data_IF_025802821340
#
_entry.id   IF_025802821340
#
_cell.length_a   1.000
_cell.length_b   1.000
_cell.length_c   1.000
_cell.angle_alpha   90.00
_cell.angle_beta   90.00
_cell.angle_gamma   90.00
#
_symmetry.space_group_name_H-M   'P 1'
#
loop_
_entity.id
_entity.type
_entity.pdbx_description
1 polymer ?
#
# COMPACT_ATOMS: atom_id res chain seq x y z
N UNK A 1 5.82 -23.20 44.69
CA UNK A 1 7.18 -22.99 44.00
C UNK A 1 6.80 -22.05 43.28
N UNK A 2 6.58 -20.55 43.15
CA UNK A 2 6.67 -19.26 42.63
C UNK A 2 7.64 -18.79 42.27
N UNK A 3 8.56 -19.43 40.57
CA UNK A 3 9.25 -18.92 40.14
C UNK A 3 8.62 -18.03 39.04
N UNK A 4 8.69 -16.27 39.27
CA UNK A 4 8.47 -15.74 37.73
C UNK A 4 8.82 -15.96 36.84
N UNK A 5 8.53 -16.25 35.50
CA UNK A 5 8.76 -16.49 34.49
C UNK A 5 9.96 -15.73 34.52
N UNK A 6 10.82 -16.59 33.64
CA UNK A 6 12.54 -15.81 33.15
C UNK A 6 11.97 -14.59 32.33
N UNK A 7 12.82 -13.98 31.64
CA UNK A 7 11.86 -12.80 30.22
C UNK A 7 11.98 -13.82 29.33
N UNK A 8 12.84 -14.86 29.14
CA UNK A 8 12.76 -15.60 28.11
C UNK A 8 11.64 -16.47 27.95
N UNK A 9 10.75 -16.90 28.92
CA UNK A 9 9.71 -18.05 28.78
C UNK A 9 8.62 -17.01 28.19
N UNK A 10 8.90 -16.26 28.11
CA UNK A 10 7.68 -15.10 27.82
C UNK A 10 7.71 -14.25 25.64
N UNK A 11 9.03 -14.73 25.18
CA UNK A 11 9.67 -14.39 24.03
C UNK A 11 8.66 -15.31 23.11
N UNK A 12 8.26 -14.02 22.04
CA UNK A 12 7.55 -15.13 21.09
C UNK A 12 8.35 -14.59 19.52
N UNK A 13 8.81 -15.23 18.61
CA UNK A 13 9.28 -14.89 17.50
C UNK A 13 8.25 -15.86 16.61
N UNK A 14 7.57 -14.60 15.85
CA UNK A 14 6.76 -15.57 14.61
C UNK A 14 7.08 -15.02 13.30
N UNK A 15 7.19 -16.07 12.19
CA UNK A 15 6.61 -15.74 10.97
C UNK A 15 5.62 -16.07 9.82
N UNK A 16 4.98 -14.66 10.21
CA UNK A 16 3.24 -14.40 9.22
C UNK A 16 3.34 -14.32 7.64
N UNK A 17 3.01 -14.99 7.19
CA UNK A 17 2.73 -14.83 5.69
C UNK A 17 1.55 -14.02 5.15
N UNK A 18 1.32 -12.76 4.96
CA UNK A 18 0.33 -12.05 4.46
C UNK A 18 -0.21 -11.95 3.43
N UNK A 19 -1.19 -12.07 2.92
CA UNK A 19 -1.42 -11.52 1.45
C UNK A 19 -2.57 -10.27 1.32
N UNK A 20 -2.04 -9.40 0.69
CA UNK A 20 -2.77 -7.90 0.38
C UNK A 20 -3.23 -8.05 -1.25
N UNK A 21 -4.73 -7.97 -1.19
CA UNK A 21 -5.45 -8.17 -2.33
C UNK A 21 -5.62 -7.09 -2.94
N UNK A 22 -5.78 -6.90 -4.35
CA UNK A 22 -5.45 -5.82 -5.13
C UNK A 22 -6.64 -4.81 -4.90
N UNK A 23 -7.82 -4.98 -4.94
CA UNK A 23 -9.14 -4.95 -3.91
C UNK A 23 -9.13 -3.92 -2.83
N UNK A 24 -8.10 -4.18 -2.17
CA UNK A 24 -8.11 -3.20 -0.72
C UNK A 24 -7.36 -2.04 -1.17
N UNK A 25 -6.43 -2.20 -2.36
CA UNK A 25 -5.34 -0.52 -2.64
C UNK A 25 -6.28 -0.08 -3.90
N UNK A 26 -6.93 -0.85 -4.72
CA UNK A 26 -8.12 -0.10 -5.27
C UNK A 26 -8.75 0.51 -4.59
N UNK A 27 -9.62 0.06 -3.57
CA UNK A 27 -10.67 0.94 -2.80
C UNK A 27 -9.81 2.15 -2.26
N UNK A 28 -8.54 2.08 -1.48
CA UNK A 28 -7.40 3.20 -1.13
C UNK A 28 -7.55 4.02 -2.26
N UNK A 29 -6.54 3.89 -3.09
CA UNK A 29 -6.23 4.31 -4.64
C UNK A 29 -7.69 5.57 -5.47
N UNK A 30 -8.85 4.65 -5.51
CA UNK A 30 -10.20 5.45 -5.88
C UNK A 30 -10.17 6.54 -4.58
N UNK A 31 -10.35 6.42 -3.64
CA UNK A 31 -10.69 7.40 -2.30
C UNK A 31 -9.81 8.36 -2.26
N UNK A 32 -8.70 7.86 -3.33
CA UNK A 32 -7.07 9.17 -2.60
C UNK A 32 -7.26 10.01 -3.92
N UNK A 33 -7.86 9.17 -5.78
CA UNK A 33 -7.59 10.22 -6.31
C UNK A 33 -8.48 10.01 -7.60
N UNK A 34 -9.39 9.51 -7.54
CA UNK A 34 -11.13 9.83 -8.21
C UNK A 34 -11.17 10.75 -8.06
N UNK A 35 -11.70 11.42 -9.55
CA UNK A 35 -12.52 12.78 -9.67
C UNK A 35 -11.18 13.76 -9.53
N UNK A 36 -10.21 13.57 -9.08
CA UNK A 36 -8.80 15.05 -8.95
C UNK A 36 -8.76 14.94 -10.63
N UNK A 37 -8.18 16.25 -10.36
CA UNK A 37 -7.57 16.67 -12.09
C UNK A 37 -6.30 16.71 -11.94
N UNK A 38 -5.70 15.88 -13.09
CA UNK A 38 -4.43 16.42 -13.52
C UNK A 38 -4.22 17.81 -14.17
N UNK A 39 -3.28 18.23 -13.81
CA UNK A 39 -2.81 20.00 -13.73
C UNK A 39 -1.35 19.91 -14.33
N UNK A 40 -1.32 20.85 -15.16
CA UNK A 40 -0.01 21.51 -15.36
C UNK A 40 0.15 23.10 -15.12
N UNK A 41 1.35 23.71 -14.47
CA UNK A 41 1.62 24.71 -14.24
C UNK A 41 2.77 25.27 -15.37
N UNK A 42 1.81 26.16 -15.66
CA UNK A 42 3.01 27.07 -17.09
C UNK A 42 4.48 27.79 -16.14
N UNK A 43 5.57 28.38 -16.73
CA UNK A 43 6.23 29.42 -16.68
C UNK A 43 6.20 30.72 -15.99
N UNK A 44 4.69 30.70 -16.03
CA UNK A 44 4.17 32.27 -15.16
C UNK A 44 3.17 31.84 -13.85
N UNK A 45 3.30 30.19 -13.74
CA UNK A 45 2.09 30.16 -12.60
C UNK A 45 1.09 29.46 -12.63
N UNK A 46 0.63 30.08 -14.26
CA UNK A 46 -0.79 29.90 -13.68
C UNK A 46 -0.91 27.96 -13.81
N UNK A 47 -2.03 27.54 -13.49
CA UNK A 47 -2.40 25.93 -13.78
C UNK A 47 -3.64 26.15 -14.69
N UNK A 48 -3.71 24.64 -15.43
CA UNK A 48 -4.34 24.54 -16.23
C UNK A 48 -4.68 22.75 -16.36
N UNK A 49 -6.28 22.43 -16.23
CA UNK A 49 -6.48 20.94 -15.91
C UNK A 49 -6.63 20.37 -17.46
N UNK A 50 -6.02 19.40 -17.26
CA UNK A 50 -5.64 18.38 -18.71
C UNK A 50 -6.42 17.29 -18.49
N UNK A 51 -6.72 16.68 -17.40
CA UNK A 51 -7.26 15.44 -17.20
C UNK A 51 -8.21 15.41 -16.05
N UNK A 52 -9.33 14.44 -15.80
CA UNK A 52 -9.85 13.79 -14.83
C UNK A 52 -9.52 12.73 -14.56
N UNK A 53 -9.45 12.44 -13.38
CA UNK A 53 -9.45 10.77 -13.32
C UNK A 53 -10.90 10.13 -12.97
N UNK A 54 -11.17 9.21 -13.81
CA UNK A 54 -12.77 8.70 -13.50
C UNK A 54 -12.52 7.36 -13.05
N UNK A 55 -11.56 6.64 -13.28
CA UNK A 55 -11.61 5.69 -12.40
C UNK A 55 -9.96 4.83 -12.43
N UNK A 56 -9.83 4.04 -11.02
CA UNK A 56 -8.28 3.63 -11.10
C UNK A 56 -8.36 2.21 -10.58
N UNK A 57 -7.33 1.11 -11.53
CA UNK A 57 -7.24 -0.14 -10.93
C UNK A 57 -6.02 -1.07 -10.94
N UNK A 58 -5.62 -2.11 -10.18
CA UNK A 58 -4.24 -2.43 -10.23
C UNK A 58 -4.72 -3.53 -10.74
N UNK A 59 -3.93 -4.08 -11.55
CA UNK A 59 -3.31 -5.87 -12.21
C UNK A 59 -2.47 -5.82 -12.07
N UNK A 60 -1.57 -7.46 -11.94
CA UNK A 60 -0.46 -7.87 -12.66
C UNK A 60 -0.29 -6.86 -13.95
N UNK A 61 1.22 -6.70 -13.94
CA UNK A 61 1.77 -6.66 -15.33
C UNK A 61 1.80 -7.54 -16.25
N UNK A 62 1.36 -7.33 -17.29
CA UNK A 62 1.19 -8.48 -18.66
C UNK A 62 2.53 -8.23 -19.56
N UNK A 63 3.58 -6.93 -19.14
CA UNK A 63 5.14 -7.27 -19.50
C UNK A 63 5.92 -7.53 -18.46
N UNK A 64 6.26 -8.58 -18.86
CA UNK A 64 7.51 -9.20 -17.88
C UNK A 64 8.55 -8.58 -17.65
N UNK A 65 8.60 -7.40 -18.15
CA UNK A 65 9.90 -6.63 -17.03
C UNK A 65 9.23 -5.52 -15.72
N UNK A 66 8.07 -5.54 -15.23
CA UNK A 66 7.06 -5.14 -14.57
C UNK A 66 6.08 -6.27 -14.20
N UNK A 67 5.74 -5.90 -12.51
CA UNK A 67 5.08 -6.99 -12.10
C UNK A 67 3.60 -6.38 -11.16
N UNK A 68 3.06 -4.64 -11.33
CA UNK A 68 2.28 -4.25 -11.27
C UNK A 68 1.93 -3.41 -12.32
N UNK A 69 0.61 -3.29 -12.61
CA UNK A 69 0.09 -2.38 -13.40
C UNK A 69 -0.95 -1.78 -13.24
N UNK A 70 -1.20 0.09 -13.13
CA UNK A 70 -1.91 0.75 -13.12
C UNK A 70 -2.49 1.30 -13.65
N UNK A 71 -3.71 0.74 -13.96
CA UNK A 71 -4.96 0.96 -15.13
C UNK A 71 -5.84 2.38 -14.40
N UNK A 72 -5.51 2.93 -15.44
CA UNK A 72 -6.50 4.09 -15.25
C UNK A 72 -7.26 5.13 -16.28
N UNK A 73 -8.70 4.78 -16.00
CA UNK A 73 -9.12 5.68 -17.51
C UNK A 73 -9.47 7.53 -16.91
N UNK A 74 -9.42 7.72 -17.87
CA UNK A 74 -9.07 9.42 -17.76
C UNK A 74 -10.56 10.37 -18.55
N UNK A 75 -10.93 11.10 -18.60
CA UNK A 75 -11.54 12.38 -18.96
C UNK A 75 -10.91 13.70 -19.65
N UNK A 76 -10.52 13.82 -21.06
CA UNK A 76 -9.81 14.77 -20.93
C UNK A 76 -10.60 16.32 -21.12
N UNK A 77 -10.28 17.39 -19.91
CA UNK A 77 -10.92 18.35 -19.91
C UNK A 77 -10.74 19.35 -21.16
N UNK A 78 -10.01 19.09 -22.19
CA UNK A 78 -9.82 19.67 -23.47
C UNK A 78 -10.98 20.24 -24.23
N UNK A 79 -11.44 21.18 -24.64
CA UNK A 79 -12.09 21.08 -25.57
C UNK A 79 -12.83 20.45 -26.46
N UNK A 80 -11.69 20.05 -27.50
CA UNK A 80 -11.44 18.85 -28.71
C UNK A 80 -11.96 17.48 -28.22
N UNK A 81 -11.55 17.29 -27.00
CA UNK A 81 -11.92 15.84 -26.96
C UNK A 81 -12.53 15.41 -25.46
N UNK A 82 -13.47 16.30 -25.18
CA UNK A 82 -14.07 16.32 -23.88
C UNK A 82 -15.53 14.92 -23.57
N UNK A 83 -15.46 14.48 -24.89
CA UNK A 83 -16.78 13.44 -24.72
C UNK A 83 -15.42 12.05 -25.20
N UNK A 84 -14.42 11.67 -25.54
CA UNK A 84 -13.89 10.74 -24.91
C UNK A 84 -13.12 10.69 -23.71
N UNK A 85 -13.03 8.73 -23.64
CA UNK A 85 -12.81 8.79 -22.64
C UNK A 85 -11.01 8.38 -23.08
N UNK A 86 -10.01 8.14 -22.26
CA UNK A 86 -8.59 7.48 -22.31
C UNK A 86 -8.34 6.44 -21.32
N UNK A 87 -7.72 5.14 -21.86
CA UNK A 87 -6.92 4.27 -20.39
C UNK A 87 -5.82 4.35 -20.96
N UNK A 88 -5.12 4.43 -19.64
CA UNK A 88 -3.79 4.44 -19.74
C UNK A 88 -3.01 3.54 -18.69
N UNK A 89 -2.38 2.51 -19.16
CA UNK A 89 -1.75 1.40 -18.34
C UNK A 89 -0.30 2.20 -18.11
N UNK A 90 0.36 2.40 -16.38
CA UNK A 90 1.21 2.26 -15.96
C UNK A 90 1.90 0.83 -15.26
N UNK A 91 3.02 0.18 -16.06
CA UNK A 91 3.37 -0.91 -16.16
C UNK A 91 4.99 -0.38 -14.57
N UNK A 92 5.17 -0.62 -13.34
CA UNK A 92 5.86 -0.70 -13.01
C UNK A 92 6.64 -2.11 -12.32
N UNK A 93 8.10 -2.03 -12.04
CA UNK A 93 8.33 -2.55 -11.19
C UNK A 93 9.12 -2.19 -9.65
N UNK A 94 8.04 -2.59 -8.85
CA UNK A 94 7.86 -2.43 -7.64
C UNK A 94 8.54 -3.50 -6.78
N UNK A 95 9.36 -3.08 -6.15
CA UNK A 95 10.55 -3.60 -4.99
C UNK A 95 10.72 -3.25 -3.83
N UNK A 96 10.78 -4.50 -2.60
CA UNK A 96 11.25 -3.65 -1.62
C UNK A 96 12.86 -4.20 -1.04
N UNK A 97 13.43 -3.03 -0.65
CA UNK A 97 14.59 -3.21 0.02
C UNK A 97 14.18 -3.90 1.05
N UNK A 98 15.06 -5.12 1.55
CA UNK A 98 14.39 -5.86 3.02
C UNK A 98 15.64 -5.06 3.89
N UNK A 99 16.58 -4.78 3.79
CA UNK A 99 17.83 -3.77 5.03
C UNK A 99 17.33 -2.34 5.39
N UNK A 100 16.51 -1.65 4.45
CA UNK A 100 16.30 -0.11 4.77
C UNK A 100 14.59 -0.57 4.65
N UNK A 101 13.69 -1.41 4.43
CA UNK A 101 12.70 -1.31 4.27
C UNK A 101 11.65 -0.42 3.52
N UNK A 102 12.90 -0.07 2.40
CA UNK A 102 11.59 0.83 1.33
C UNK A 102 11.92 0.02 0.06
N UNK A 103 10.06 1.04 0.32
CA UNK A 103 9.28 0.55 -1.03
C UNK A 103 9.99 0.97 -2.06
N UNK A 104 10.37 0.63 -3.16
CA UNK A 104 10.86 1.48 -4.65
C UNK A 104 10.72 0.97 -6.41
N UNK A 105 9.71 2.07 -6.80
CA UNK A 105 10.06 1.89 -8.44
C UNK A 105 11.16 1.74 -8.85
N UNK A 106 11.82 0.32 -9.45
CA UNK A 106 12.90 -0.02 -10.30
C UNK A 106 13.11 0.83 -11.71
N UNK A 107 12.15 0.31 -12.11
CA UNK A 107 11.35 0.82 -13.36
C UNK A 107 9.88 0.67 -13.73
N UNK A 108 9.92 1.86 -14.34
CA UNK A 108 8.66 2.00 -15.24
C UNK A 108 8.03 2.28 -16.77
N UNK A 109 7.14 2.00 -17.35
CA UNK A 109 6.50 2.17 -18.43
C UNK A 109 5.06 2.77 -18.58
N UNK A 110 4.96 3.56 -19.18
CA UNK A 110 3.59 3.71 -19.58
C UNK A 110 3.00 3.55 -21.36
N UNK A 111 1.97 2.79 -20.98
CA UNK A 111 0.96 2.30 -22.70
C UNK A 111 -0.23 3.04 -22.37
N UNK A 112 -1.16 3.30 -23.65
CA UNK A 112 -2.41 4.21 -23.75
C UNK A 112 -3.13 3.51 -24.86
N UNK A 113 -4.18 3.98 -24.78
CA UNK A 113 -5.04 3.41 -25.83
C UNK A 113 -5.76 4.57 -26.57
N UNK A 114 -5.81 4.80 -27.60
CA UNK A 114 -6.62 5.89 -27.88
C UNK A 114 -5.62 6.59 -29.23
N UNK A 115 -6.22 6.35 -30.82
CA UNK A 115 -5.48 6.51 -31.52
C UNK A 115 -5.03 7.65 -31.96
N UNK A 116 -5.30 8.52 -31.48
CA UNK A 116 -5.21 10.53 -31.71
C UNK A 116 -4.77 11.31 -30.92
N UNK A 117 -4.66 11.24 -29.71
CA UNK A 117 -4.57 12.08 -28.66
C UNK A 117 -3.42 11.88 -27.87
N UNK A 118 -2.64 10.85 -27.83
CA UNK A 118 -1.23 10.29 -27.47
C UNK A 118 0.10 11.11 -28.07
N UNK A 119 -0.23 11.16 -29.24
CA UNK A 119 0.81 12.03 -30.27
C UNK A 119 0.78 13.27 -29.78
N UNK A 120 -0.55 14.14 -28.93
CA UNK A 120 0.39 15.39 -28.58
C UNK A 120 1.17 15.53 -27.45
N UNK A 121 2.57 15.87 -27.84
CA UNK A 121 3.45 16.14 -26.63
C UNK A 121 3.07 16.67 -25.59
N UNK A 122 2.58 17.52 -25.45
CA UNK A 122 1.90 18.70 -24.38
C UNK A 122 0.95 17.63 -23.35
N UNK A 123 0.39 16.87 -23.96
CA UNK A 123 -1.02 15.72 -23.15
C UNK A 123 -0.05 14.50 -22.59
N UNK A 124 1.10 14.32 -23.34
CA UNK A 124 2.36 13.20 -22.40
C UNK A 124 2.69 13.93 -22.07
N UNK A 125 3.56 14.52 -22.32
CA UNK A 125 4.03 15.28 -21.27
C UNK A 125 3.81 15.55 -19.32
N UNK A 126 2.63 16.32 -19.80
CA UNK A 126 1.72 16.86 -18.33
C UNK A 126 1.31 15.41 -17.58
N UNK A 127 0.95 14.27 -18.35
CA UNK A 127 0.56 12.99 -18.14
C UNK A 127 1.50 11.77 -17.32
N UNK A 128 2.64 12.44 -17.98
CA UNK A 128 4.10 11.68 -17.52
C UNK A 128 4.38 12.49 -16.23
N UNK A 129 4.57 13.84 -15.97
CA UNK A 129 4.47 14.47 -15.00
C UNK A 129 4.01 14.31 -13.67
N UNK A 130 2.27 14.00 -13.96
CA UNK A 130 1.67 13.72 -12.89
C UNK A 130 2.29 12.04 -12.76
N UNK A 131 2.57 11.29 -13.37
CA UNK A 131 2.83 9.73 -13.21
C UNK A 131 3.42 9.80 -12.52
N UNK A 132 5.32 10.37 -13.10
CA UNK A 132 6.15 10.37 -12.00
C UNK A 132 6.33 11.10 -10.84
N UNK A 133 5.93 12.09 -10.83
CA UNK A 133 5.53 13.04 -9.41
C UNK A 133 4.22 12.53 -8.48
N UNK A 134 3.18 12.03 -8.47
CA UNK A 134 1.89 11.46 -7.65
C UNK A 134 1.95 10.11 -7.94
N UNK A 135 2.32 9.23 -8.66
CA UNK A 135 2.19 8.16 -8.53
C UNK A 135 3.62 7.11 -8.16
N UNK A 136 4.36 7.11 -8.85
CA UNK A 136 5.72 6.46 -8.74
C UNK A 136 6.42 7.22 -7.54
N UNK A 137 6.28 8.43 -7.13
CA UNK A 137 6.40 8.72 -5.39
C UNK A 137 6.41 8.18 -4.91
N UNK A 138 4.55 7.94 -4.60
CA UNK A 138 3.41 7.67 -3.67
C UNK A 138 3.80 5.87 -3.31
N UNK A 139 4.29 5.50 -4.78
CA UNK A 139 4.67 3.98 -4.88
C UNK A 139 6.34 3.79 -4.06
N UNK A 140 6.72 4.87 -4.08
CA UNK A 140 8.23 4.81 -3.33
C UNK A 140 8.20 5.34 -1.80
N UNK A 141 8.40 4.28 -0.46
CA UNK A 141 8.13 5.00 0.45
C UNK A 141 8.81 3.99 1.34
N UNK A 142 9.38 4.76 2.19
CA UNK A 142 10.17 4.38 4.16
C UNK A 142 8.30 3.55 5.02
N UNK A 143 8.64 2.64 4.81
CA UNK A 143 8.24 1.77 5.66
C UNK A 143 7.75 1.72 7.08
N UNK A 144 9.08 1.76 7.71
CA UNK A 144 9.53 1.80 9.05
C UNK A 144 8.53 3.12 9.84
N UNK A 145 8.61 4.40 9.12
CA UNK A 145 7.80 5.28 10.17
C UNK A 145 6.47 4.99 10.19
N UNK A 146 5.66 4.28 9.08
CA UNK A 146 4.22 3.99 9.35
C UNK A 146 3.59 2.61 10.24
N UNK A 147 5.10 1.66 10.06
CA UNK A 147 5.09 0.58 10.84
C UNK A 147 5.50 0.86 12.11
N UNK A 148 6.38 1.87 12.69
CA UNK A 148 6.93 2.37 13.70
C UNK A 148 5.42 2.62 14.66
N UNK A 149 4.45 3.99 13.76
CA UNK A 149 3.23 4.20 14.43
C UNK A 149 2.30 3.16 14.69
N UNK A 150 2.38 2.09 13.84
CA UNK A 150 1.08 1.13 14.61
C UNK A 150 1.68 0.26 15.53
N UNK A 151 3.02 -0.16 15.28
CA UNK A 151 3.52 -0.35 16.50
C UNK A 151 3.42 -0.01 17.94
N UNK A 152 3.25 1.21 18.30
CA UNK A 152 3.28 2.20 19.01
C UNK A 152 1.61 2.25 19.63
N UNK A 153 0.64 1.95 18.41
CA UNK A 153 -0.81 1.83 19.13
C UNK A 153 -0.46 0.69 19.29
N UNK A 154 -0.77 -0.58 18.86
CA UNK A 154 -0.63 -2.15 19.67
C UNK A 154 0.03 -2.01 20.84
N UNK A 155 1.32 -1.86 20.93
CA UNK A 155 2.17 -1.44 22.41
C UNK A 155 1.41 -1.16 23.35
N UNK A 156 0.93 -0.10 23.24
CA UNK A 156 -0.14 1.15 24.01
C UNK A 156 -1.63 0.29 24.52
N UNK A 157 -2.00 -0.68 23.52
CA UNK A 157 -3.41 -1.55 23.73
C UNK A 157 -2.74 -2.97 24.04
N UNK A 158 -1.17 -3.46 24.25
CA UNK A 158 -0.95 -4.50 25.03
C UNK A 158 -0.73 -4.38 26.42
N UNK A 159 0.26 -3.04 26.46
CA UNK A 159 0.14 -2.64 27.79
C UNK A 159 -0.79 -2.17 28.44
N UNK A 160 -1.92 -1.97 27.82
CA UNK A 160 -3.59 -1.25 29.08
C UNK A 160 -4.21 -2.94 29.35
N UNK A 161 -3.59 -3.83 28.90
CA UNK A 161 -4.31 -5.64 29.28
C UNK A 161 -4.99 -5.80 28.08
N UNK A 162 -5.47 -6.01 27.10
CA UNK A 162 -6.23 -6.35 25.84
C UNK A 162 -6.90 -7.49 26.44
N UNK A 163 -8.22 -6.88 26.49
CA UNK A 163 -9.76 -8.52 26.87
C UNK A 163 -9.80 -9.13 25.58
N UNK A 164 -9.62 -10.02 25.33
CA UNK A 164 -10.33 -10.41 24.01
C UNK A 164 -11.61 -11.23 24.16
N UNK A 165 -12.13 -12.19 25.35
CA UNK A 165 -13.58 -12.81 25.34
C UNK A 165 -13.35 -13.07 27.11
N UNK A 166 -14.33 -13.46 27.12
CA UNK A 166 -14.50 -13.37 29.27
C UNK A 166 -13.70 -14.11 29.69
N UNK A 167 -13.19 -13.87 30.53
CA UNK A 167 -11.72 -14.41 30.74
C UNK A 167 -10.89 -14.33 30.88
N UNK A 168 -10.26 -13.91 29.50
CA UNK A 168 -9.35 -14.02 28.41
C UNK A 168 -8.73 -12.71 28.31
N UNK A 169 -7.38 -12.39 29.08
CA UNK A 169 -6.71 -11.25 29.06
C UNK A 169 -5.37 -11.03 28.07
N UNK A 170 -4.62 -10.10 27.32
CA UNK A 170 -3.58 -10.29 26.59
C UNK A 170 -2.24 -9.12 26.97
N UNK A 171 -1.45 -9.90 27.58
CA UNK A 171 -0.28 -8.48 28.04
C UNK A 171 0.89 -8.84 26.57
N UNK A 172 1.42 -7.83 26.53
CA UNK A 172 3.01 -7.99 25.74
C UNK A 172 2.89 -6.47 25.30
N UNK A 173 4.67 -6.94 24.75
CA UNK A 173 5.18 -6.45 23.74
C UNK A 173 5.26 -6.44 22.51
N UNK A 174 5.23 -5.85 20.90
CA UNK A 174 6.27 -5.89 20.30
C UNK A 174 6.98 -5.10 19.54
N UNK A 175 8.74 -5.94 19.58
CA UNK A 175 9.89 -5.73 20.18
C UNK A 175 10.65 -5.33 18.38
N UNK A 176 10.06 -5.85 17.36
CA UNK A 176 10.41 -6.10 16.08
C UNK A 176 9.40 -6.53 15.49
N UNK A 177 9.87 -5.63 14.18
CA UNK A 177 8.78 -5.66 12.63
C UNK A 177 9.59 -6.04 11.65
N UNK A 178 9.69 -6.72 11.04
CA UNK A 178 10.60 -6.82 9.12
C UNK A 178 9.70 -7.07 8.40
N UNK A 179 9.80 -7.09 7.25
CA UNK A 179 9.34 -7.35 6.04
C UNK A 179 10.62 -7.98 5.28
N UNK A 180 10.45 -9.26 5.16
CA UNK A 180 11.61 -10.18 4.89
C UNK A 180 11.34 -10.99 3.36
N UNK A 181 10.11 -10.99 3.16
CA UNK A 181 9.81 -11.40 2.07
C UNK A 181 8.86 -10.03 1.16
N UNK A 182 9.33 -9.90 0.07
CA UNK A 182 7.69 -9.25 -0.69
C UNK A 182 7.90 -9.89 -2.81
N UNK A 183 6.42 -9.81 -2.88
CA UNK A 183 6.75 -10.34 -3.84
C UNK A 183 5.07 -10.09 -4.36
N UNK A 184 4.48 -9.80 -5.89
CA UNK A 184 3.48 -9.39 -6.44
C UNK A 184 3.22 -10.64 -7.60
N UNK A 185 2.15 -11.20 -7.13
CA UNK A 185 1.87 -12.22 -8.22
C UNK A 185 0.05 -12.13 -8.22
N UNK A 186 0.18 -12.38 -9.58
CA UNK A 186 -1.81 -12.13 -9.61
C UNK A 186 -2.49 -11.00 -9.23
N UNK A 187 -2.91 -11.02 -8.27
CA UNK A 187 -4.05 -10.34 -7.57
C UNK A 187 -3.74 -9.80 -6.40
N UNK A 188 -2.67 -9.54 -5.98
CA UNK A 188 -2.45 -10.23 -4.66
C UNK A 188 -0.48 -9.31 -4.85
N UNK A 189 -0.19 -8.81 -3.37
CA UNK A 189 0.87 -9.25 -2.72
C UNK A 189 1.20 -9.80 -1.68
N UNK A 190 1.95 -10.85 -1.56
CA UNK A 190 2.80 -11.70 -0.61
C UNK A 190 3.70 -10.70 -0.21
N UNK A 191 3.55 -10.79 1.68
CA UNK A 191 4.67 -10.93 2.15
C UNK A 191 5.24 -11.38 3.34
N UNK A 192 6.46 -12.15 3.30
CA UNK A 192 6.37 -12.38 4.96
C UNK A 192 6.76 -11.41 6.25
N UNK A 193 6.53 -10.90 7.14
CA UNK A 193 6.42 -10.51 8.24
C UNK A 193 7.26 -11.32 8.98
N UNK A 194 7.93 -10.66 9.70
CA UNK A 194 8.55 -11.40 11.04
C UNK A 194 8.58 -10.47 12.24
N UNK A 195 8.19 -10.78 12.89
CA UNK A 195 8.17 -9.86 14.16
C UNK A 195 8.58 -10.63 15.30
N UNK A 196 8.94 -10.08 16.55
CA UNK A 196 9.45 -10.20 17.68
C UNK A 196 8.90 -9.81 18.76
N UNK A 197 8.72 -10.12 20.24
CA UNK A 197 8.39 -8.89 21.34
C UNK A 197 8.09 -10.63 22.22
N UNK A 198 7.55 -10.20 23.20
CA UNK A 198 6.85 -10.83 24.07
C UNK A 198 5.33 -10.77 24.66
N UNK A 199 4.49 -12.30 25.45
CA UNK A 199 3.16 -11.75 25.44
C UNK A 199 3.14 -12.83 26.52
N UNK A 200 1.85 -12.31 27.38
CA UNK A 200 1.06 -13.19 28.30
C UNK A 200 -0.25 -12.93 28.10
N UNK A 201 -0.32 -14.88 28.39
CA UNK A 201 -1.95 -14.39 28.16
C UNK A 201 -2.58 -14.82 29.47
N UNK A 202 -3.06 -14.34 30.76
CA UNK A 202 -4.16 -14.61 31.43
C UNK A 202 -5.84 -15.24 31.23
N UNK A 203 -5.72 -16.07 32.23
CA UNK A 203 -6.90 -16.98 31.91
C UNK A 203 -7.68 -16.96 33.50
N UNK A 204 -8.81 -16.03 33.81
CA UNK A 204 -9.27 -15.15 34.68
C UNK A 204 -10.45 -16.00 35.03
N UNK A 205 -10.76 -16.47 33.97
CA UNK A 205 -12.32 -17.53 34.03
C UNK A 205 -12.52 -18.59 32.86
N UNK A 206 -13.15 -19.19 33.41
CA UNK A 206 -13.31 -20.86 32.44
C UNK A 206 -14.16 -20.92 31.65
N UNK A 207 -14.98 -20.49 32.64
CA UNK A 207 -16.85 -20.54 31.52
C UNK A 207 -16.67 -20.44 30.62
N UNK A 208 -16.52 -21.30 29.91
CA UNK A 208 -16.91 -21.69 28.86
C UNK A 208 -18.47 -21.62 28.61
N UNK A 209 -19.63 -20.80 28.09
CA UNK A 209 -20.71 -20.17 28.23
C UNK A 209 -21.61 -21.45 28.18
N UNK A 210 -21.90 -21.60 29.17
CA UNK A 210 -22.73 -22.13 29.69
C UNK A 210 -24.57 -21.82 29.10
N UNK A 211 -24.79 -22.17 28.13
CA UNK A 211 -26.47 -22.31 27.37
C UNK A 211 -27.00 -23.55 27.81
#
# INVERSE_FOLDING_TARGET
>A
MNSNPTPSDQDISLTLPVQIGFEVLDTFLKKKFRDTNISHKDAKGNSSNYFRILDLKLAESEHNAYNLCLKMRLQPLTLLFNRNTVEVSVHADLKLNVDTQKLYVEAYNMDSSGKNWVTNNLLKSVLNTFIYKKIINALSLDLMPIVKEKIEIINAQLASTLKTTKGVSIMGNVANFTISHFEIKKDVIWVLIHTQGWCVISIDDLEFGAD
#
